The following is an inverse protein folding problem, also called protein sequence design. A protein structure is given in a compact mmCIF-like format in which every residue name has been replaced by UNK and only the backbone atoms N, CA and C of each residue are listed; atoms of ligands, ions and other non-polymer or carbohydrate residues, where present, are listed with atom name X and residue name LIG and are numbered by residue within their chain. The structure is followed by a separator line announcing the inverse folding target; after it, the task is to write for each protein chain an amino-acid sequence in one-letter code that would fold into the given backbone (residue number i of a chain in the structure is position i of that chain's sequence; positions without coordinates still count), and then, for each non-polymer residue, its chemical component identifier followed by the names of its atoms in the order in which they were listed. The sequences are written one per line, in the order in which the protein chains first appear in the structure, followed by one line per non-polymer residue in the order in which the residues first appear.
data_IF_855879011445
#
_entry.id   IF_855879011445
#
_cell.length_a   1.000
_cell.length_b   1.000
_cell.length_c   1.000
_cell.angle_alpha   90.00
_cell.angle_beta   90.00
_cell.angle_gamma   90.00
#
_symmetry.space_group_name_H-M   'P 1'
#
loop_
_entity.id
_entity.type
_entity.pdbx_description
1 polymer ?
#
# COMPACT_ATOMS: atom_id res chain seq x y z
N UNK A 1 14.59 19.83 30.59
CA UNK A 1 13.30 19.37 29.42
C UNK A 1 12.28 19.74 30.24
N UNK A 2 11.90 19.92 31.24
CA UNK A 2 10.13 20.19 31.98
C UNK A 2 9.82 21.37 31.24
N UNK A 3 10.28 22.36 31.04
CA UNK A 3 9.99 23.86 30.21
C UNK A 3 9.15 23.48 28.96
N UNK A 4 9.78 22.42 28.10
CA UNK A 4 9.27 21.97 27.05
C UNK A 4 7.96 21.59 26.95
N UNK A 5 8.02 20.26 27.64
CA UNK A 5 6.84 19.91 28.56
C UNK A 5 5.41 20.74 28.39
N UNK A 6 5.45 21.96 29.62
CA UNK A 6 5.24 23.20 30.04
C UNK A 6 4.26 23.73 28.99
N UNK A 7 5.22 24.22 28.23
CA UNK A 7 5.23 25.39 27.02
C UNK A 7 3.93 24.46 26.45
N UNK A 8 4.22 22.60 25.70
CA UNK A 8 3.22 22.51 24.90
C UNK A 8 2.14 22.31 25.15
N UNK A 9 1.85 21.90 26.48
CA UNK A 9 0.65 21.87 27.22
C UNK A 9 0.32 22.84 27.44
N UNK A 10 1.11 24.14 27.57
CA UNK A 10 0.04 25.31 27.95
C UNK A 10 -0.62 25.93 26.25
N UNK A 11 0.33 25.70 25.33
CA UNK A 11 -0.25 25.43 23.96
C UNK A 11 -1.48 24.89 23.12
N UNK A 12 -1.29 23.64 23.99
CA UNK A 12 -2.54 22.90 23.80
C UNK A 12 -4.07 23.47 24.33
N UNK A 13 -3.86 23.66 25.77
CA UNK A 13 -4.71 23.38 26.57
C UNK A 13 -5.34 25.58 26.33
N UNK A 14 -4.88 26.24 25.94
CA UNK A 14 -5.11 27.90 25.67
C UNK A 14 -5.15 27.98 24.23
N UNK A 15 -4.25 27.36 23.15
CA UNK A 15 -4.71 28.18 22.10
C UNK A 15 -4.90 26.59 21.07
N UNK A 16 -5.22 25.26 21.35
CA UNK A 16 -5.96 24.45 20.55
C UNK A 16 -7.14 23.65 20.93
N UNK A 17 -7.69 24.32 22.32
CA UNK A 17 -9.13 23.69 22.71
C UNK A 17 -10.08 24.97 21.72
N UNK A 18 -9.81 26.28 21.74
CA UNK A 18 -10.76 26.85 20.72
C UNK A 18 -10.57 27.38 19.59
N UNK A 19 -11.53 26.81 18.81
CA UNK A 19 -11.65 26.57 17.12
C UNK A 19 -10.75 27.70 16.37
N UNK A 20 -10.87 28.73 16.74
CA UNK A 20 -10.37 30.30 16.32
C UNK A 20 -8.78 30.06 16.37
N UNK A 21 -8.28 29.55 17.78
CA UNK A 21 -6.86 29.64 17.92
C UNK A 21 -6.50 28.59 17.25
N UNK A 22 -7.01 27.40 17.08
CA UNK A 22 -6.94 26.26 16.75
C UNK A 22 -6.49 26.13 14.81
N UNK A 23 -7.40 27.45 14.24
CA UNK A 23 -7.58 27.47 12.89
C UNK A 23 -5.50 28.58 12.60
N UNK A 24 -5.80 29.42 13.67
CA UNK A 24 -4.40 30.53 13.37
C UNK A 24 -3.08 29.55 13.57
N UNK A 25 -3.00 28.78 14.66
CA UNK A 25 -2.03 27.83 15.20
C UNK A 25 -1.94 27.00 13.64
N UNK A 26 -2.71 26.42 13.25
CA UNK A 26 -2.39 25.65 12.03
C UNK A 26 -2.06 26.07 11.25
N UNK A 27 -2.42 27.52 10.67
CA UNK A 27 -1.93 28.45 9.66
C UNK A 27 -0.40 28.66 9.96
N UNK A 28 -0.11 28.95 11.38
CA UNK A 28 1.57 29.38 11.88
C UNK A 28 2.30 28.41 11.33
N UNK A 29 1.69 27.21 11.99
CA UNK A 29 2.60 25.71 12.12
C UNK A 29 3.04 25.37 10.63
N UNK A 30 2.05 24.75 9.85
CA UNK A 30 2.47 24.96 8.52
C UNK A 30 2.60 25.74 7.34
N UNK A 31 2.49 27.09 7.84
CA UNK A 31 2.58 27.96 6.32
C UNK A 31 3.90 29.14 7.04
N UNK A 32 4.20 29.44 7.70
CA UNK A 32 4.94 30.08 8.72
C UNK A 32 6.15 29.88 9.46
N UNK A 33 6.35 28.47 9.83
CA UNK A 33 7.37 27.86 10.64
C UNK A 33 7.98 26.78 9.63
N UNK A 34 8.86 26.12 9.99
CA UNK A 34 9.47 25.00 9.36
C UNK A 34 9.30 23.57 10.75
N UNK A 35 8.24 24.16 11.57
CA UNK A 35 8.12 23.31 12.81
C UNK A 35 8.37 21.90 12.63
N UNK A 36 7.25 21.61 11.24
CA UNK A 36 6.79 20.08 11.00
C UNK A 36 7.49 19.34 10.65
N UNK A 37 8.48 19.94 9.48
CA UNK A 37 9.69 19.67 9.00
C UNK A 37 10.92 19.31 10.00
N UNK A 38 11.24 20.39 10.85
CA UNK A 38 12.11 19.90 11.72
C UNK A 38 11.70 19.20 12.83
N UNK A 39 10.21 18.91 13.08
CA UNK A 39 9.68 17.76 13.73
C UNK A 39 9.86 16.08 13.36
N UNK A 40 9.52 16.13 12.32
CA UNK A 40 9.62 14.35 11.44
C UNK A 40 10.95 14.63 10.81
N UNK A 41 11.55 15.17 10.62
CA UNK A 41 12.91 15.08 9.92
C UNK A 41 14.34 15.82 10.57
N UNK A 42 14.30 16.04 12.05
CA UNK A 42 15.42 16.43 12.89
C UNK A 42 15.53 15.31 13.21
N UNK A 43 16.72 14.21 13.47
CA UNK A 43 16.88 13.11 13.95
C UNK A 43 17.66 13.50 15.21
N UNK A 44 18.39 14.67 16.10
CA UNK A 44 18.57 15.22 17.00
C UNK A 44 17.82 15.14 17.79
N UNK A 45 16.06 15.53 17.47
CA UNK A 45 15.12 15.78 18.61
C UNK A 45 15.22 15.05 19.61
N UNK A 46 14.87 14.95 20.64
CA UNK A 46 14.52 14.11 21.87
C UNK A 46 12.97 13.94 21.55
N UNK A 47 13.18 12.29 21.67
CA UNK A 47 12.10 11.56 21.25
C UNK A 47 10.37 11.79 22.72
N UNK A 48 11.33 11.98 24.03
CA UNK A 48 10.30 12.64 25.14
C UNK A 48 9.16 14.37 24.68
N UNK A 49 9.90 14.78 23.89
CA UNK A 49 9.42 15.95 23.15
C UNK A 49 8.33 15.36 21.65
N UNK A 50 8.88 14.52 21.12
CA UNK A 50 7.99 13.98 19.82
C UNK A 50 6.73 14.02 20.39
N UNK A 51 6.30 12.84 21.05
CA UNK A 51 5.02 12.53 21.49
C UNK A 51 4.36 14.07 22.07
N UNK A 52 4.27 14.52 22.77
CA UNK A 52 3.39 15.90 23.02
C UNK A 52 3.17 16.73 22.14
N UNK A 53 4.35 17.44 21.17
CA UNK A 53 4.34 17.27 19.98
C UNK A 53 2.57 17.21 18.97
N UNK A 54 3.03 15.77 18.85
CA UNK A 54 2.26 15.08 18.00
C UNK A 54 0.50 15.16 18.46
N UNK A 55 0.73 14.54 19.66
CA UNK A 55 -0.55 14.38 20.41
C UNK A 55 -1.30 16.18 20.61
N UNK A 56 -1.16 17.06 20.80
CA UNK A 56 -1.32 18.14 21.20
C UNK A 56 -0.97 19.14 21.12
N UNK A 57 -0.30 19.76 19.63
CA UNK A 57 -0.16 19.83 18.82
C UNK A 57 -0.79 19.84 17.63
N UNK A 58 0.15 18.79 16.74
CA UNK A 58 -0.19 18.72 15.53
C UNK A 58 -1.40 17.78 15.33
N UNK A 59 -1.89 16.74 16.00
CA UNK A 59 -3.33 16.26 16.28
C UNK A 59 -4.62 17.32 16.07
N UNK A 60 -3.99 17.96 17.23
CA UNK A 60 -5.42 18.75 17.02
C UNK A 60 -5.48 19.95 15.78
N UNK A 61 -4.72 19.99 15.35
CA UNK A 61 -4.35 20.86 14.16
C UNK A 61 -5.72 20.32 13.10
N UNK A 62 -5.77 18.96 12.96
CA UNK A 62 -6.40 18.29 12.11
C UNK A 62 -8.06 18.64 12.71
N UNK A 63 -8.36 19.21 13.32
CA UNK A 63 -9.95 19.52 13.88
C UNK A 63 -9.81 21.02 13.46
N UNK A 64 -9.43 21.71 12.90
CA UNK A 64 -9.33 22.99 12.59
C UNK A 64 -10.86 23.29 11.27
N UNK A 65 -11.37 23.88 11.32
CA UNK A 65 -12.68 24.28 10.45
C UNK A 65 -11.91 25.08 9.52
N UNK A 66 -10.93 25.82 8.99
CA UNK A 66 -10.69 26.28 8.08
C UNK A 66 -9.13 25.74 7.56
N UNK A 67 -8.13 25.24 8.37
CA UNK A 67 -7.10 24.69 8.02
C UNK A 67 -6.44 23.03 8.30
N UNK A 68 -7.31 22.48 8.42
CA UNK A 68 -7.62 20.83 9.17
C UNK A 68 -6.78 20.21 8.06
N UNK A 69 -6.77 20.81 6.49
CA UNK A 69 -6.22 20.39 5.28
C UNK A 69 -4.50 20.47 5.40
N UNK A 70 -4.37 21.44 6.36
CA UNK A 70 -2.33 21.54 5.70
C UNK A 70 -1.57 20.53 6.41
N UNK A 71 -2.19 19.72 7.22
CA UNK A 71 -1.47 18.77 7.51
C UNK A 71 -1.40 17.33 7.22
N UNK A 72 -2.86 17.21 6.01
CA UNK A 72 -3.11 16.31 5.28
C UNK A 72 -2.49 16.66 3.96
N UNK A 73 -1.81 17.90 3.72
CA UNK A 73 -1.22 18.63 2.54
C UNK A 73 0.19 18.35 2.87
N UNK A 74 0.79 18.58 3.87
CA UNK A 74 2.13 18.08 4.76
C UNK A 74 2.06 16.38 4.69
N UNK A 75 1.57 15.63 4.76
CA UNK A 75 1.59 14.11 4.82
C UNK A 75 1.93 13.87 3.60
N UNK A 76 0.77 14.41 2.40
CA UNK A 76 1.12 13.85 1.21
C UNK A 76 2.02 14.25 0.60
N UNK A 77 2.49 15.57 0.79
CA UNK A 77 4.25 15.93 0.07
C UNK A 77 5.09 15.28 0.64
N UNK A 78 5.05 14.70 2.02
CA UNK A 78 5.70 14.21 2.45
C UNK A 78 6.02 12.53 3.03
N UNK A 79 4.94 12.21 1.83
CA UNK A 79 5.07 10.75 2.08
C UNK A 79 6.05 10.01 1.99
N UNK A 80 6.82 9.86 1.02
CA UNK A 80 8.06 9.09 0.92
C UNK A 80 8.99 9.02 2.26
N UNK A 81 9.38 10.61 2.06
CA UNK A 81 10.02 10.60 3.72
C UNK A 81 9.23 9.88 4.91
N UNK A 82 8.68 9.99 4.95
CA UNK A 82 7.78 9.73 6.28
C UNK A 82 8.04 8.50 6.64
N UNK A 83 7.45 7.36 5.18
CA UNK A 83 7.83 5.99 5.31
C UNK A 83 9.41 5.62 5.15
N UNK A 84 10.01 6.61 4.34
CA UNK A 84 11.78 6.02 4.36
C UNK A 84 12.60 6.48 5.59
N UNK A 85 11.97 7.23 6.58
CA UNK A 85 13.30 7.78 7.50
C UNK A 85 12.97 7.74 8.39
N UNK A 86 11.80 7.98 9.03
CA UNK A 86 10.84 8.10 10.13
C UNK A 86 10.75 6.62 10.82
N UNK A 87 10.12 5.64 10.02
CA UNK A 87 9.46 4.66 10.38
C UNK A 87 10.58 3.25 10.28
N UNK A 88 12.06 3.58 10.02
CA UNK A 88 13.39 2.76 9.83
C UNK A 88 13.77 2.82 10.91
N UNK A 89 13.73 3.23 12.11
CA UNK A 89 14.32 3.19 13.30
C UNK A 89 13.81 3.66 14.64
N UNK A 90 12.37 4.15 14.80
CA UNK A 90 12.09 4.73 15.89
C UNK A 90 11.07 3.99 16.29
N UNK A 91 10.87 4.72 17.78
CA UNK A 91 9.18 4.42 18.79
C UNK A 91 8.12 5.69 18.31
N UNK A 92 8.68 6.09 17.16
CA UNK A 92 7.72 7.25 16.04
C UNK A 92 6.48 6.65 15.10
N UNK A 93 7.02 5.11 15.11
CA UNK A 93 6.29 4.77 14.16
C UNK A 93 4.92 4.14 14.64
N UNK A 94 4.22 4.18 15.89
CA UNK A 94 3.33 3.98 16.45
C UNK A 94 2.60 5.38 16.61
N UNK A 95 2.75 6.63 16.37
CA UNK A 95 2.65 7.80 16.18
C UNK A 95 2.45 8.31 14.95
N UNK A 96 3.44 7.98 14.08
CA UNK A 96 2.70 8.00 12.29
C UNK A 96 1.79 7.36 11.98
N UNK A 97 1.60 6.37 12.83
CA UNK A 97 0.61 5.05 12.01
C UNK A 97 -1.11 5.75 13.11
N UNK A 98 -1.01 6.10 14.00
CA UNK A 98 -2.26 7.03 14.70
C UNK A 98 -2.11 8.06 13.85
N UNK A 99 -1.25 9.04 13.53
CA UNK A 99 -1.74 10.14 13.06
C UNK A 99 -2.21 10.19 11.23
N UNK A 100 -1.50 9.09 10.71
CA UNK A 100 -2.21 8.93 9.22
C UNK A 100 -3.60 7.84 9.35
N UNK A 101 -4.51 7.14 10.28
CA UNK A 101 -5.53 7.15 10.51
C UNK A 101 -5.94 8.16 10.81
N UNK A 102 -6.21 9.27 11.69
CA UNK A 102 -6.63 10.37 11.66
C UNK A 102 -6.95 11.17 10.47
N UNK A 103 -5.64 11.33 9.53
CA UNK A 103 -6.12 11.88 8.45
C UNK A 103 -6.59 10.81 7.38
N UNK A 104 -6.49 9.94 7.61
CA UNK A 104 -7.46 9.29 6.36
C UNK A 104 -9.14 8.82 6.92
N UNK A 105 -9.38 8.63 8.45
CA UNK A 105 -10.73 8.16 8.93
C UNK A 105 -12.20 8.87 8.24
N UNK A 106 -11.32 10.67 8.00
CA UNK A 106 -12.61 11.45 7.50
C UNK A 106 -12.81 11.88 6.41
N UNK A 107 -13.95 11.28 5.72
CA UNK A 107 -13.94 11.27 4.23
C UNK A 107 -13.49 11.87 3.49
N UNK A 108 -13.75 13.48 3.65
CA UNK A 108 -13.75 14.51 2.95
C UNK A 108 -12.03 14.44 2.49
N UNK A 109 -11.29 14.15 3.81
CA UNK A 109 -9.64 14.78 3.49
C UNK A 109 -9.02 13.16 2.79
N UNK A 110 -9.47 11.74 2.96
CA UNK A 110 -9.49 10.96 2.27
C UNK A 110 -9.52 10.46 1.04
N UNK A 111 -10.93 11.30 0.18
CA UNK A 111 -10.96 11.42 -1.01
C UNK A 111 -9.96 12.84 -1.79
N UNK A 112 -9.59 13.86 -1.04
CA UNK A 112 -8.51 14.77 -1.33
C UNK A 112 -7.20 14.03 -1.59
N UNK A 113 -7.16 12.97 -0.27
CA UNK A 113 -5.34 12.50 -0.85
C UNK A 113 -5.88 11.42 -2.32
N UNK A 114 -7.05 10.96 -2.36
CA UNK A 114 -7.17 9.97 -3.73
C UNK A 114 -7.21 10.35 -4.46
N UNK A 115 -7.20 11.56 -4.81
CA UNK A 115 -7.44 12.46 -5.68
C UNK A 115 -6.29 13.47 -5.96
N UNK A 116 -5.30 13.44 -5.23
CA UNK A 116 -3.76 13.77 -5.38
C UNK A 116 -3.06 12.41 -5.63
N UNK A 117 -3.37 11.42 -5.91
CA UNK A 117 -3.11 10.11 -6.53
C UNK A 117 -2.24 9.49 -5.16
N UNK A 118 -2.79 9.35 -4.32
CA UNK A 118 -1.94 8.37 -2.30
C UNK A 118 -2.14 7.16 -3.03
N UNK A 119 -2.97 6.60 -3.85
CA UNK A 119 -3.39 5.01 -3.99
C UNK A 119 -2.35 4.58 -4.95
N UNK A 120 -1.66 5.50 -5.94
CA UNK A 120 -0.63 5.41 -6.96
C UNK A 120 0.38 5.12 -6.22
N UNK A 121 0.68 5.94 -5.59
CA UNK A 121 1.93 6.99 -5.00
C UNK A 121 2.20 5.50 -3.78
N UNK A 122 1.31 4.94 -3.56
CA UNK A 122 1.65 3.69 -2.33
C UNK A 122 1.98 2.67 -3.04
N UNK A 123 1.73 2.50 -3.92
CA UNK A 123 1.77 1.66 -5.10
C UNK A 123 3.07 1.67 -5.90
N UNK A 124 3.64 2.09 -5.87
CA UNK A 124 5.18 3.01 -6.24
C UNK A 124 5.69 2.79 -4.89
N UNK A 125 5.75 3.42 -3.84
CA UNK A 125 6.52 2.98 -2.72
C UNK A 125 6.39 1.70 -2.62
N UNK A 126 5.84 0.84 -2.40
CA UNK A 126 5.40 -0.71 -2.33
C UNK A 126 6.61 -1.56 -3.18
N UNK A 127 6.06 -1.08 -4.38
CA UNK A 127 7.19 -1.76 -6.02
C UNK A 127 8.28 -1.26 -5.75
N UNK A 128 8.88 -0.42 -5.18
CA UNK A 128 10.03 0.42 -5.03
C UNK A 128 11.09 -0.34 -4.42
N UNK A 129 9.81 -0.52 -3.07
CA UNK A 129 10.80 -1.19 -1.63
C UNK A 129 10.84 -2.82 -2.09
N UNK A 130 10.31 -3.56 -2.58
CA UNK A 130 10.34 -4.65 -3.41
C UNK A 130 11.64 -4.70 -4.15
N UNK A 131 11.37 -4.31 -5.29
CA UNK A 131 12.66 -3.80 -6.13
C UNK A 131 13.81 -3.91 -5.30
N UNK A 132 14.12 -2.78 -4.54
CA UNK A 132 15.13 -3.02 -3.13
C UNK A 132 16.04 -4.25 -2.48
N UNK A 133 14.78 -5.25 -2.46
CA UNK A 133 14.89 -6.23 -2.01
C UNK A 133 15.33 -7.24 -2.89
N UNK A 134 15.63 -6.61 -3.93
CA UNK A 134 15.37 -7.87 -5.34
C UNK A 134 14.44 -8.34 -5.62
N UNK A 135 13.79 -8.64 -5.03
CA UNK A 135 12.26 -8.85 -5.93
C UNK A 135 11.74 -8.72 -7.21
N UNK A 136 10.92 -9.30 -8.30
CA UNK A 136 10.12 -9.26 -9.37
C UNK A 136 10.08 -10.14 -10.23
N UNK A 137 9.55 -10.15 -11.23
CA UNK A 137 9.08 -11.22 -12.35
C UNK A 137 10.33 -11.93 -12.72
N UNK A 138 10.43 -12.71 -12.32
CA UNK A 138 11.61 -14.05 -13.31
C UNK A 138 12.73 -14.38 -11.86
N UNK A 139 12.42 -13.44 -10.83
CA UNK A 139 13.44 -13.43 -9.62
C UNK A 139 13.15 -14.59 -8.54
N UNK A 140 14.35 -15.04 -8.10
CA UNK A 140 14.08 -16.28 -7.21
C UNK A 140 14.22 -15.16 -5.56
N UNK A 141 12.80 -16.03 -5.02
CA UNK A 141 12.67 -14.99 -3.67
C UNK A 141 13.70 -15.73 -2.24
N UNK A 142 13.73 -16.67 -2.67
CA UNK A 142 14.99 -17.60 -1.59
C UNK A 142 16.26 -16.66 -1.93
N UNK A 143 16.76 -16.54 -3.17
CA UNK A 143 17.98 -15.27 -3.53
C UNK A 143 17.90 -13.94 -2.79
N UNK A 144 16.65 -13.66 -3.27
CA UNK A 144 16.28 -12.28 -2.75
C UNK A 144 16.07 -11.59 -1.05
N UNK A 145 15.74 -12.96 -0.56
CA UNK A 145 15.24 -12.84 0.75
C UNK A 145 16.80 -12.96 1.78
N UNK A 146 17.22 -13.76 1.50
CA UNK A 146 18.78 -14.30 1.49
C UNK A 146 19.84 -13.08 1.47
N UNK A 147 19.47 -12.54 0.40
CA UNK A 147 20.25 -11.08 0.13
C UNK A 147 20.06 -9.80 1.02
N UNK A 148 19.09 -9.91 1.69
CA UNK A 148 17.94 -8.60 2.17
C UNK A 148 18.38 -8.82 4.06
N UNK A 149 18.57 -7.91 4.81
CA UNK A 149 18.60 -8.13 6.15
C UNK A 149 17.16 -8.12 6.57
N UNK A 150 17.03 -9.34 7.77
CA UNK A 150 16.03 -9.24 8.53
C UNK A 150 15.27 -7.96 8.57
N UNK A 151 15.71 -6.91 9.43
CA UNK A 151 15.40 -5.69 9.86
C UNK A 151 14.80 -5.23 8.63
N UNK A 152 15.52 -5.07 7.73
CA UNK A 152 14.49 -4.41 5.89
C UNK A 152 13.38 -4.99 6.27
N UNK A 153 13.51 -6.81 6.00
CA UNK A 153 12.32 -7.57 5.92
C UNK A 153 11.13 -7.19 6.46
N UNK A 154 11.32 -7.02 7.95
CA UNK A 154 10.09 -6.67 9.44
C UNK A 154 9.79 -5.30 9.23
N UNK A 155 10.89 -4.24 8.65
CA UNK A 155 10.37 -3.40 8.09
C UNK A 155 9.15 -2.83 7.35
N UNK A 156 9.78 -3.72 6.29
CA UNK A 156 8.86 -3.45 4.75
C UNK A 156 7.23 -3.99 5.49
N UNK A 157 7.40 -4.99 6.07
CA UNK A 157 6.25 -5.79 6.68
C UNK A 157 5.35 -4.83 7.62
N UNK A 158 6.25 -4.06 8.47
CA UNK A 158 5.28 -3.07 9.48
C UNK A 158 4.97 -2.04 8.71
N UNK A 159 5.34 -1.54 7.84
CA UNK A 159 4.86 -0.72 6.77
C UNK A 159 3.70 -1.05 5.89
N UNK A 160 3.60 -2.34 5.24
CA UNK A 160 2.60 -2.71 4.70
C UNK A 160 1.71 -3.17 5.67
N UNK A 161 1.71 -3.46 6.67
CA UNK A 161 0.53 -3.30 7.90
C UNK A 161 -0.18 -2.18 7.61
N UNK A 162 0.97 -1.24 8.39
CA UNK A 162 0.00 0.09 8.28
C UNK A 162 -0.77 0.89 7.28
N UNK A 163 -0.17 0.34 5.97
CA UNK A 163 -0.30 0.98 4.45
C UNK A 163 -1.88 0.06 4.48
N UNK A 164 -2.11 -1.18 4.98
CA UNK A 164 -3.21 -1.78 4.30
C UNK A 164 -4.30 -1.23 5.61
N UNK A 165 -4.07 -1.14 6.99
CA UNK A 165 -5.31 -0.71 8.00
C UNK A 165 -5.37 0.98 7.48
N UNK A 166 -4.18 1.78 6.92
CA UNK A 166 -4.91 2.81 6.62
C UNK A 166 -5.90 3.13 5.36
N UNK A 167 -5.85 1.62 4.28
CA UNK A 167 -6.46 1.12 2.95
C UNK A 167 -7.62 0.84 3.65
N UNK A 168 -7.99 -0.10 4.37
CA UNK A 168 -8.81 -1.10 4.92
C UNK A 168 -9.87 -0.20 5.34
N UNK A 169 -9.56 1.17 6.28
CA UNK A 169 -10.60 1.63 6.77
C UNK A 169 -11.45 2.66 5.91
N UNK A 170 -11.06 3.10 4.97
CA UNK A 170 -11.89 4.06 3.89
C UNK A 170 -12.79 2.75 3.32
N UNK A 171 -11.84 1.59 2.31
CA UNK A 171 -12.14 0.90 1.72
C UNK A 171 -13.56 0.34 1.78
N UNK A 172 -13.97 -0.12 3.25
CA UNK A 172 -15.18 -0.59 3.80
C UNK A 172 -16.40 0.26 3.77
N UNK A 173 -15.88 1.38 3.67
CA UNK A 173 -16.93 2.86 4.61
C UNK A 173 -17.31 3.23 3.29
N UNK A 174 -18.63 3.82 2.98
CA UNK A 174 -19.19 4.45 2.54
C UNK A 174 -19.39 4.46 0.73
N UNK A 175 -20.18 5.10 0.47
CA UNK A 175 -20.51 5.41 -1.17
C UNK A 175 -19.35 6.54 -1.57
N UNK A 176 -18.37 5.84 -2.32
CA UNK A 176 -17.69 6.68 -3.36
C UNK A 176 -18.61 8.04 -3.79
N UNK A 177 -17.70 8.76 -4.03
CA UNK A 177 -18.14 9.95 -5.05
C UNK A 177 -17.84 9.30 -6.73
N UNK A 178 -18.83 10.00 -7.65
CA UNK A 178 -18.26 9.80 -9.05
C UNK A 178 -16.74 10.41 -9.59
N UNK A 179 -16.03 11.53 -8.80
CA UNK A 179 -14.79 11.80 -8.79
C UNK A 179 -13.57 11.04 -8.58
N UNK A 180 -13.51 10.57 -7.86
CA UNK A 180 -12.87 9.24 -7.52
C UNK A 180 -12.67 7.92 -7.92
N UNK A 181 -13.77 7.40 -8.43
CA UNK A 181 -13.51 6.84 -9.60
C UNK A 181 -12.81 6.88 -10.82
N UNK A 182 -12.68 8.08 -11.19
CA UNK A 182 -11.54 8.24 -11.85
C UNK A 182 -10.00 7.92 -11.79
N UNK A 183 -9.81 8.18 -10.26
CA UNK A 183 -8.39 8.03 -10.01
C UNK A 183 -8.53 6.74 -9.22
N UNK A 184 -9.65 5.87 -8.94
CA UNK A 184 -9.35 4.26 -8.74
C UNK A 184 -9.11 3.51 -9.74
N UNK A 185 -9.70 3.84 -11.16
CA UNK A 185 -9.49 2.79 -12.68
C UNK A 185 -8.13 3.62 -12.88
N UNK A 186 -7.77 4.78 -13.03
CA UNK A 186 -6.24 4.77 -12.96
C UNK A 186 -5.52 3.85 -11.42
N UNK A 187 -5.87 3.77 -10.51
CA UNK A 187 -4.88 3.08 -9.39
C UNK A 187 -5.24 1.47 -9.97
N UNK A 188 -6.38 0.92 -10.37
CA UNK A 188 -7.02 -0.08 -10.39
C UNK A 188 -5.93 -0.81 -11.91
N UNK A 189 -5.70 -0.09 -13.11
CA UNK A 189 -4.51 -0.09 -14.07
C UNK A 189 -2.81 -0.35 -13.17
N UNK A 190 -2.63 0.95 -12.54
CA UNK A 190 -1.59 0.73 -11.66
C UNK A 190 -1.42 -0.94 -10.92
N UNK A 191 -2.14 -0.87 -10.12
CA UNK A 191 -2.28 -2.30 -9.84
C UNK A 191 -2.18 -3.72 -10.32
N UNK A 192 -2.65 -3.99 -11.05
CA UNK A 192 -2.66 -4.68 -12.23
C UNK A 192 -1.10 -4.76 -12.89
N UNK A 193 -0.35 -3.33 -13.18
CA UNK A 193 0.66 -3.45 -13.93
C UNK A 193 2.16 -4.05 -12.15
N UNK A 194 1.17 -3.63 -10.99
CA UNK A 194 2.12 -3.71 -9.84
C UNK A 194 2.50 -5.19 -9.97
N UNK A 195 0.92 -6.00 -10.06
CA UNK A 195 1.07 -7.46 -9.99
C UNK A 195 2.12 -8.46 -11.09
N UNK A 196 1.83 -7.66 -12.31
CA UNK A 196 2.87 -8.13 -13.15
C UNK A 196 4.24 -8.16 -12.73
N UNK A 197 4.59 -7.09 -12.82
CA UNK A 197 5.94 -6.39 -11.77
C UNK A 197 6.32 -8.10 -10.97
N UNK A 198 5.57 -8.23 -9.64
CA UNK A 198 5.94 -9.43 -9.18
C UNK A 198 5.32 -10.78 -9.71
N UNK A 199 4.92 -10.93 -10.51
CA UNK A 199 4.75 -12.37 -11.45
C UNK A 199 5.37 -13.16 -11.48
N UNK A 200 5.33 -14.54 -12.04
CA UNK A 200 5.95 -15.86 -12.40
C UNK A 200 7.76 -15.31 -11.49
N UNK A 201 7.62 -15.43 -9.94
CA UNK A 201 8.70 -15.62 -8.85
C UNK A 201 9.15 -16.89 -8.87
N UNK A 202 10.24 -17.57 -8.70
CA UNK A 202 10.72 -18.39 -8.64
C UNK A 202 9.94 -19.48 -7.31
N UNK A 203 9.07 -20.28 -7.27
CA UNK A 203 8.45 -21.38 -6.58
C UNK A 203 9.13 -21.65 -5.15
N UNK A 204 8.83 -21.10 -3.81
CA UNK A 204 10.17 -22.18 -2.88
C UNK A 204 9.85 -23.62 -3.13
N UNK A 205 10.61 -23.87 -3.12
CA UNK A 205 11.04 -25.50 -3.33
C UNK A 205 10.97 -25.67 -1.85
N UNK A 206 9.86 -26.30 -1.52
CA UNK A 206 10.02 -26.97 -0.01
C UNK A 206 10.45 -28.11 0.02
N UNK A 207 12.03 -28.46 -0.88
CA UNK A 207 12.59 -29.40 0.31
C UNK A 207 12.46 -29.78 1.36
N UNK A 208 12.25 -31.15 1.62
CA UNK A 208 12.79 -31.56 2.94
C UNK A 208 14.34 -30.97 3.38
N UNK A 209 14.32 -30.06 3.51
CA UNK A 209 16.08 -29.46 3.86
C UNK A 209 16.28 -30.24 5.39
N UNK A 210 17.38 -30.07 6.11
CA UNK A 210 17.27 -30.46 7.65
C UNK A 210 16.35 -29.24 8.17
N UNK A 211 15.82 -29.23 9.45
CA UNK A 211 15.59 -28.55 10.36
C UNK A 211 16.29 -26.59 10.72
N UNK A 212 17.59 -26.69 10.17
CA UNK A 212 17.82 -25.77 10.53
C UNK A 212 17.71 -24.62 9.06
N UNK A 213 17.05 -25.47 7.81
CA UNK A 213 16.99 -24.29 7.12
C UNK A 213 15.54 -24.01 6.82
N UNK A 214 15.01 -23.69 8.05
CA UNK A 214 12.88 -23.38 8.08
C UNK A 214 13.10 -21.89 8.00
N UNK A 215 14.21 -21.05 8.28
CA UNK A 215 13.88 -19.14 8.19
C UNK A 215 13.41 -19.17 7.01
N UNK A 216 14.04 -19.45 5.86
CA UNK A 216 13.80 -18.92 4.23
C UNK A 216 12.14 -19.16 3.50
N UNK A 217 11.84 -20.43 4.14
CA UNK A 217 10.82 -20.77 3.66
C UNK A 217 9.52 -19.90 4.80
N UNK A 218 9.84 -19.61 5.71
CA UNK A 218 8.88 -19.06 6.66
C UNK A 218 8.46 -17.06 6.30
N UNK A 219 9.44 -16.57 5.97
CA UNK A 219 10.17 -15.72 5.65
C UNK A 219 9.47 -15.35 4.38
N UNK A 220 9.30 -16.08 3.37
CA UNK A 220 8.68 -16.00 1.81
C UNK A 220 7.30 -15.79 1.90
N UNK A 221 6.60 -17.31 3.11
CA UNK A 221 5.42 -17.20 3.56
C UNK A 221 4.60 -15.75 4.19
N UNK A 222 5.69 -15.34 5.00
CA UNK A 222 4.92 -14.17 5.52
C UNK A 222 5.14 -12.59 4.64
N UNK A 223 5.88 -12.75 4.13
CA UNK A 223 6.13 -11.55 2.86
C UNK A 223 4.65 -11.76 1.88
N UNK A 224 4.45 -12.82 1.76
CA UNK A 224 3.49 -13.32 0.52
C UNK A 224 2.34 -13.11 1.45
N UNK A 225 1.72 -13.00 2.76
CA UNK A 225 0.79 -12.92 3.30
C UNK A 225 0.38 -11.48 3.67
N UNK A 226 1.74 -10.77 3.82
CA UNK A 226 1.74 -9.18 3.70
C UNK A 226 1.20 -8.65 2.61
N UNK A 227 1.42 -9.31 1.62
CA UNK A 227 1.42 -8.37 -0.09
C UNK A 227 0.12 -8.87 -0.53
N UNK A 228 -0.34 -10.03 -0.05
CA UNK A 228 -1.69 -10.38 0.01
C UNK A 228 -2.78 -9.10 0.71
N UNK A 229 -2.26 -9.48 1.86
CA UNK A 229 -2.89 -8.14 2.70
C UNK A 229 -3.36 -6.79 2.39
N UNK A 230 -2.00 -6.34 1.58
CA UNK A 230 -1.95 -4.87 1.26
C UNK A 230 -2.58 -4.96 -0.05
N UNK A 231 -2.97 -5.91 -1.17
CA UNK A 231 -3.61 -5.77 -1.90
C UNK A 231 -5.24 -5.73 -1.74
N UNK A 232 -5.87 -6.53 -0.64
CA UNK A 232 -6.95 -6.74 -0.46
C UNK A 232 -8.05 -5.52 -0.53
N UNK A 233 -7.47 -4.19 0.25
CA UNK A 233 -8.10 -3.21 0.08
C UNK A 233 -8.07 -2.35 -1.27
N UNK A 234 -7.46 -2.19 -1.90
CA UNK A 234 -7.19 -2.28 -3.27
C UNK A 234 -8.72 -2.66 -3.78
N UNK A 235 -8.24 -3.83 -3.83
CA UNK A 235 -9.74 -4.86 -4.53
C UNK A 235 -11.27 -4.03 -3.99
N UNK A 236 -11.22 -4.70 -2.88
CA UNK A 236 -12.44 -3.66 -2.04
C UNK A 236 -12.94 -2.82 -2.91
N UNK A 237 -11.83 -1.66 -2.70
CA UNK A 237 -12.14 -0.54 -3.05
C UNK A 237 -12.70 -0.48 -4.81
N UNK A 238 -11.84 -1.60 -5.49
CA UNK A 238 -12.21 -1.19 -7.03
C UNK A 238 -13.64 -2.15 -6.87
N UNK A 239 -13.69 -2.87 -6.48
CA UNK A 239 -15.14 -4.12 -6.13
C UNK A 239 -16.65 -2.68 -5.84
N UNK A 240 -15.98 -1.65 -5.71
CA UNK A 240 -17.68 -0.79 -5.27
C UNK A 240 -18.02 -0.09 -6.95
N UNK A 241 -16.74 -0.36 -7.38
CA UNK A 241 -17.67 0.43 -8.74
C UNK A 241 -17.20 -0.76 -9.86
N UNK A 242 -18.56 -1.66 -10.51
CA UNK A 242 -18.73 -2.22 -11.15
C UNK A 242 -17.54 -2.36 -13.01
N UNK A 243 -17.47 -1.02 -13.43
CA UNK A 243 -16.85 -0.59 -14.28
C UNK A 243 -15.41 -1.02 -14.32
N UNK A 244 -15.33 0.06 -12.94
CA UNK A 244 -13.63 -0.31 -12.50
C UNK A 244 -12.81 -2.21 -12.73
N UNK A 245 -13.96 -2.89 -12.18
CA UNK A 245 -13.95 -4.03 -12.20
C UNK A 245 -13.84 -4.46 -14.04
N UNK A 246 -14.34 -4.54 -14.08
CA UNK A 246 -14.82 -4.76 -15.56
C UNK A 246 -13.08 -4.52 -16.23
N UNK A 247 -12.68 -2.98 -16.21
CA UNK A 247 -11.58 -2.32 -17.05
C UNK A 247 -10.34 -3.29 -16.14
N UNK A 248 -10.39 -3.25 -15.00
CA UNK A 248 -9.18 -4.37 -14.36
C UNK A 248 -9.41 -5.84 -14.92
N UNK A 249 -10.43 -6.49 -15.11
CA UNK A 249 -10.88 -7.76 -15.54
C UNK A 249 -9.86 -7.62 -16.91
N UNK A 250 -10.35 -6.37 -18.05
CA UNK A 250 -9.83 -6.52 -19.21
C UNK A 250 -8.20 -6.10 -19.56
N UNK A 251 -7.63 -5.21 -18.71
CA UNK A 251 -6.34 -5.41 -18.42
C UNK A 251 -5.63 -6.76 -17.88
N UNK A 252 -6.34 -7.52 -17.42
CA UNK A 252 -5.60 -9.02 -17.04
C UNK A 252 -5.45 -9.84 -18.01
N UNK A 253 -6.70 -9.71 -19.42
CA UNK A 253 -6.91 -10.39 -20.26
C UNK A 253 -6.15 -10.04 -21.52
N UNK A 254 -6.02 -8.88 -21.83
CA UNK A 254 -4.64 -8.58 -22.23
C UNK A 254 -3.35 -8.40 -22.54
N UNK A 255 -2.84 -9.04 -20.87
CA UNK A 255 -1.80 -8.96 -20.41
C UNK A 255 -1.40 -11.13 -20.67
N UNK A 256 -2.54 -11.20 -20.51
CA UNK A 256 -2.99 -13.35 -20.62
C UNK A 256 -2.70 -13.43 -22.04
N UNK A 257 -3.49 -12.82 -22.55
CA UNK A 257 -3.16 -12.67 -24.02
C UNK A 257 -2.04 -12.55 -24.88
N UNK A 258 -1.10 -11.54 -24.41
CA UNK A 258 0.26 -11.55 -24.55
C UNK A 258 1.24 -12.53 -24.05
N UNK A 259 1.23 -13.05 -23.56
CA UNK A 259 1.68 -13.88 -22.25
C UNK A 259 1.30 -15.71 -23.42
N UNK A 260 0.18 -15.71 -23.67
CA UNK A 260 -0.05 -16.77 -24.69
C UNK A 260 0.49 -16.61 -26.34
N UNK A 261 0.18 -15.42 -26.36
CA UNK A 261 1.43 -15.14 -27.78
C UNK A 261 2.20 -15.40 -27.60
N UNK A 262 3.30 -14.70 -26.40
CA UNK A 262 4.33 -15.10 -26.79
C UNK A 262 5.11 -16.57 -26.24
N UNK A 263 3.90 -17.31 -25.53
CA UNK A 263 4.76 -18.57 -25.45
C UNK A 263 4.42 -19.42 -26.74
N UNK A 264 3.62 -19.49 -27.84
CA UNK A 264 2.76 -19.82 -28.85
C UNK A 264 3.67 -19.57 -29.83
N UNK A 265 4.19 -18.07 -29.99
CA UNK A 265 4.96 -18.11 -30.65
C UNK A 265 6.25 -18.93 -31.06
N UNK A 266 5.83 -19.53 -32.68
CA UNK A 266 6.54 -20.42 -33.66
C UNK A 266 5.68 -21.61 -33.60
N UNK A 267 5.23 -21.78 -32.75
CA UNK A 267 4.67 -23.62 -32.18
C UNK A 267 3.58 -23.38 -33.69
N UNK A 268 2.89 -24.75 -33.73
CA UNK A 268 2.00 -25.11 -34.83
C UNK A 268 0.91 -25.06 -33.43
N UNK A 269 -0.34 -25.05 -34.02
CA UNK A 269 -1.67 -25.15 -33.26
C UNK A 269 -1.80 -26.30 -31.98
N UNK A 270 -1.28 -27.52 -32.99
CA UNK A 270 -0.99 -28.50 -31.57
C UNK A 270 -0.11 -28.36 -30.56
N UNK A 271 1.16 -28.46 -31.33
CA UNK A 271 2.24 -28.01 -30.11
C UNK A 271 1.45 -26.95 -29.39
N UNK A 272 1.19 -25.47 -29.79
CA UNK A 272 0.83 -24.75 -28.66
C UNK A 272 -0.22 -24.97 -27.66
N UNK A 273 -0.95 -26.07 -28.29
CA UNK A 273 -2.20 -26.81 -27.13
C UNK A 273 -1.32 -27.36 -26.22
N UNK A 274 -0.52 -28.48 -26.58
CA UNK A 274 0.16 -28.91 -25.71
C UNK A 274 1.08 -28.63 -24.58
N UNK A 275 1.53 -27.46 -25.08
CA UNK A 275 2.34 -26.72 -24.54
C UNK A 275 1.91 -25.85 -23.10
N UNK A 276 0.56 -24.95 -24.15
CA UNK A 276 -0.16 -24.57 -23.48
C UNK A 276 -0.84 -25.83 -21.75
N UNK A 277 -1.13 -26.33 -21.92
CA UNK A 277 -2.17 -27.73 -21.34
C UNK A 277 -0.83 -28.52 -20.66
N UNK A 278 0.43 -28.00 -20.60
CA UNK A 278 1.82 -28.65 -20.08
C UNK A 278 2.42 -27.76 -18.99
N UNK A 279 2.06 -26.31 -19.82
CA UNK A 279 2.82 -25.15 -18.78
C UNK A 279 2.67 -24.77 -17.46
N UNK A 280 2.05 -25.56 -16.84
CA UNK A 280 2.02 -25.80 -15.14
C UNK A 280 1.23 -26.89 -15.35
N UNK A 281 1.81 -27.82 -14.83
CA UNK A 281 1.05 -28.80 -14.45
C UNK A 281 1.32 -28.97 -12.70
N UNK A 282 0.05 -28.22 -12.17
CA UNK A 282 0.26 -27.41 -10.68
C UNK A 282 0.62 -29.35 -10.21
N UNK A 283 0.09 -30.68 -10.52
CA UNK A 283 0.19 -32.23 -9.77
C UNK A 283 1.62 -32.45 -9.63
N UNK A 284 2.31 -32.07 -11.16
CA UNK A 284 3.91 -32.52 -11.14
C UNK A 284 5.09 -31.56 -10.91
N UNK A 285 4.64 -30.18 -10.82
CA UNK A 285 5.78 -28.72 -11.08
C UNK A 285 5.42 -28.24 -9.70
N UNK A 286 6.79 -27.85 -8.95
CA UNK A 286 6.32 -26.85 -7.77
C UNK A 286 5.76 -25.71 -8.23
N UNK A 287 4.52 -25.50 -7.64
CA UNK A 287 3.59 -24.00 -8.11
C UNK A 287 4.13 -23.32 -7.24
N UNK A 288 4.53 -21.73 -7.76
CA UNK A 288 4.65 -20.29 -7.03
C UNK A 288 3.46 -20.05 -6.21
N UNK A 289 3.42 -20.13 -4.85
CA UNK A 289 2.18 -19.25 -4.79
C UNK A 289 2.34 -17.84 -4.79
N UNK A 290 3.65 -17.64 -5.31
CA UNK A 290 3.85 -16.13 -6.13
C UNK A 290 3.15 -15.84 -6.71
N UNK A 291 2.24 -16.44 -7.76
CA UNK A 291 1.07 -16.16 -8.76
C UNK A 291 0.02 -15.51 -8.40
N UNK A 292 0.54 -14.11 -8.01
CA UNK A 292 -0.81 -13.33 -7.46
C UNK A 292 -1.36 -12.56 -8.42
N UNK A 293 -0.75 -12.31 -9.78
CA UNK A 293 -1.58 -12.31 -10.88
C UNK A 293 -2.71 -12.99 -11.05
N UNK A 294 -2.51 -14.10 -10.58
CA UNK A 294 -3.45 -15.22 -11.39
C UNK A 294 -4.87 -15.51 -10.24
N UNK A 295 -3.98 -15.24 -9.06
CA UNK A 295 -5.12 -15.49 -8.64
C UNK A 295 -6.01 -14.07 -7.71
N UNK A 296 -5.34 -13.09 -7.99
CA UNK A 296 -6.34 -11.61 -8.01
C UNK A 296 -7.10 -11.90 -9.30
N UNK A 297 -6.60 -12.20 -10.44
CA UNK A 297 -7.67 -12.42 -11.69
C UNK A 297 -8.53 -13.16 -11.24
N UNK A 298 -8.32 -14.36 -11.08
CA UNK A 298 -9.57 -15.13 -10.62
C UNK A 298 -10.76 -14.74 -9.67
N UNK A 299 -10.50 -14.16 -8.38
CA UNK A 299 -10.69 -13.38 -7.21
C UNK A 299 -11.83 -12.66 -7.71
N UNK A 300 -11.12 -11.88 -8.44
CA UNK A 300 -12.02 -10.17 -9.10
C UNK A 300 -13.19 -10.80 -9.97
N UNK A 301 -12.39 -11.89 -11.14
CA UNK A 301 -13.86 -12.57 -11.47
C UNK A 301 -14.43 -13.13 -11.37
N UNK A 302 -14.48 -14.00 -10.12
CA UNK A 302 -15.67 -14.76 -9.50
C UNK A 302 -16.55 -14.02 -8.59
N UNK A 303 -16.23 -13.09 -8.25
CA UNK A 303 -16.84 -11.65 -7.61
C UNK A 303 -17.88 -11.20 -8.17
N UNK A 304 -17.02 -10.52 -9.55
CA UNK A 304 -18.45 -9.98 -10.60
C UNK A 304 -19.34 -10.95 -11.44
N UNK A 305 -18.81 -12.05 -11.53
CA UNK A 305 -19.75 -13.53 -12.12
C UNK A 305 -20.90 -13.60 -10.58
N UNK A 306 -19.96 -14.01 -9.31
CA UNK A 306 -21.39 -13.87 -8.61
C UNK A 306 -22.52 -13.03 -8.27
N UNK A 307 -21.80 -11.65 -8.41
CA UNK A 307 -22.51 -9.92 -8.05
C UNK A 307 -23.32 -9.52 -9.52
N UNK A 308 -22.99 -10.78 -10.76
CA UNK A 308 -23.64 -10.49 -11.64
C UNK A 308 -23.20 -9.16 -12.41
N UNK A 309 -22.26 -8.96 -12.38
CA UNK A 309 -21.78 -6.88 -12.54
C UNK A 309 -20.57 -7.49 -13.90
N UNK A 310 -20.72 -8.18 -14.28
CA UNK A 310 -19.69 -9.10 -15.50
C UNK A 310 -20.33 -8.00 -16.81
N UNK A 311 -19.37 -7.23 -17.44
CA UNK A 311 -19.71 -6.70 -18.78
C UNK A 311 -20.32 -7.72 -19.56
N UNK A 312 -21.52 -7.33 -20.69
CA UNK A 312 -21.65 -7.82 -22.19
C UNK A 312 -20.66 -8.51 -23.10
N UNK A 313 -19.78 -7.71 -22.38
CA UNK A 313 -18.27 -7.88 -23.52
C UNK A 313 -17.25 -8.81 -23.14
N UNK A 314 -17.61 -9.39 -22.02
CA UNK A 314 -16.57 -10.33 -20.80
C UNK A 314 -17.52 -11.62 -20.86
N UNK A 315 -18.81 -11.83 -21.01
CA UNK A 315 -19.43 -12.52 -20.74
C UNK A 315 -19.40 -13.53 -22.34
N UNK A 316 -19.61 -13.22 -23.23
CA UNK A 316 -19.14 -13.82 -24.72
C UNK A 316 -17.58 -14.45 -25.26
#
# INVERSE_FOLDING_TARGET
MKLSGSLIQIIHNVCLRKSIFCDMMSEILFKETSLPENFFFNRSLWMNIRLPLVCQILLPSLFSRKNGMNLVKFYWKNFDLLYTELLMSSSIKDYMFRLSMQIVTPKMKFEYLVKKGLLCKILDFVSDSLKKMGLGKGKSISRALNQTKFDEINHFNTIAEQIRDILYFPANGRQYTVEIKSHVETTAIRLVRFLVEFDDMEPITVERRHREDVSDSTEAYLLMCDLHHFITPYVIMILNFDDVANLMIREFLKIFKKDVERITANLSSQQAIEKLLTLHDIEKKPFSIFNFFQRMFLGILSECIVKRTLSDELNK
#
